data_IF_567624553882
#
_entry.id   IF_567624553882
#
_cell.length_a   1.000
_cell.length_b   1.000
_cell.length_c   1.000
_cell.angle_alpha   90.00
_cell.angle_beta   90.00
_cell.angle_gamma   90.00
#
_symmetry.space_group_name_H-M   'P 1'
#
loop_
_entity.id
_entity.type
_entity.pdbx_description
1 polymer ?
#
# COMPACT_ATOMS: atom_id res chain seq x y z
N UNK A 1 -25.57 7.24 -12.15
CA UNK A 1 -23.71 7.24 -12.57
C UNK A 1 -23.46 7.49 -11.74
N UNK A 2 -22.10 6.61 -10.99
CA UNK A 2 -21.15 6.83 -9.81
C UNK A 2 -19.89 8.15 -10.03
N UNK A 3 -20.81 8.95 -9.94
CA UNK A 3 -19.58 10.04 -10.43
C UNK A 3 -17.85 9.60 -9.16
N UNK A 4 -16.64 9.52 -10.55
CA UNK A 4 -15.69 9.15 -10.45
C UNK A 4 -15.14 10.21 -9.23
N UNK A 5 -14.87 9.52 -8.17
CA UNK A 5 -14.17 10.37 -7.06
C UNK A 5 -12.66 11.15 -7.23
N UNK A 6 -12.09 12.03 -7.20
CA UNK A 6 -11.25 12.82 -7.56
C UNK A 6 -10.26 13.51 -6.38
N UNK A 7 -9.73 12.48 -5.87
CA UNK A 7 -9.52 13.22 -4.37
C UNK A 7 -9.20 14.83 -4.21
N UNK A 8 -9.82 15.11 -3.42
CA UNK A 8 -9.43 16.67 -2.82
C UNK A 8 -8.35 17.45 -3.52
N UNK A 9 -7.07 17.40 -3.38
CA UNK A 9 -5.64 17.53 -3.22
C UNK A 9 -5.32 17.57 -4.93
N UNK A 10 -6.17 16.43 -5.47
CA UNK A 10 -5.73 16.37 -7.22
C UNK A 10 -7.05 17.23 -7.79
N UNK A 11 -7.21 17.78 -6.89
CA UNK A 11 -8.69 19.09 -7.88
C UNK A 11 -7.79 20.22 -8.11
N UNK A 12 -7.15 20.24 -9.37
CA UNK A 12 -6.12 21.34 -9.64
C UNK A 12 -6.37 22.96 -8.44
N UNK A 13 -4.88 23.01 -7.86
CA UNK A 13 -4.64 23.74 -6.99
C UNK A 13 -4.47 24.93 -7.65
N UNK A 14 -4.81 26.16 -7.10
CA UNK A 14 -4.11 27.24 -8.22
C UNK A 14 -3.34 27.64 -8.00
N UNK A 15 -2.33 28.56 -8.81
CA UNK A 15 -0.68 28.20 -8.84
C UNK A 15 -1.08 29.76 -7.66
N UNK A 16 -0.74 29.55 -6.54
CA UNK A 16 0.19 30.41 -5.21
C UNK A 16 1.13 30.51 -5.29
N UNK A 17 0.73 31.93 -5.18
CA UNK A 17 1.78 33.19 -5.43
C UNK A 17 2.57 33.00 -3.66
N UNK A 18 4.21 32.84 -3.55
CA UNK A 18 4.81 32.65 -1.61
C UNK A 18 4.50 34.06 -1.74
N UNK A 19 4.09 34.38 -0.41
CA UNK A 19 4.22 35.02 0.35
C UNK A 19 5.20 35.00 1.47
N UNK A 20 6.63 35.22 2.20
CA UNK A 20 7.20 34.67 3.37
C UNK A 20 6.56 35.52 4.26
N UNK A 21 6.61 34.86 5.64
CA UNK A 21 6.25 34.97 7.12
C UNK A 21 7.32 34.23 8.00
N UNK A 22 8.23 35.00 8.35
CA UNK A 22 9.07 34.00 9.54
C UNK A 22 8.58 34.37 10.46
N UNK A 23 8.53 32.67 10.91
CA UNK A 23 7.92 32.71 12.09
C UNK A 23 8.93 31.80 12.90
N UNK A 24 9.30 31.75 14.15
CA UNK A 24 10.54 30.72 15.01
C UNK A 24 9.62 30.14 15.95
N UNK A 25 8.94 28.68 15.89
CA UNK A 25 8.04 28.06 17.14
C UNK A 25 9.82 26.65 17.36
N UNK A 26 9.71 26.93 18.71
CA UNK A 26 10.70 26.09 19.26
C UNK A 26 9.68 24.36 18.67
N UNK A 27 10.61 23.57 18.47
CA UNK A 27 10.35 22.13 18.03
C UNK A 27 10.58 21.55 19.49
N UNK A 28 9.52 20.28 20.08
CA UNK A 28 9.88 19.85 21.34
C UNK A 28 10.58 18.27 21.07
N UNK A 29 11.34 17.33 21.66
CA UNK A 29 12.41 16.37 20.86
C UNK A 29 11.32 15.13 21.30
N UNK A 30 11.53 14.50 20.41
CA UNK A 30 11.24 13.31 20.18
C UNK A 30 11.35 12.54 21.33
N UNK A 31 10.93 10.75 21.70
CA UNK A 31 11.57 10.38 22.71
C UNK A 31 12.46 9.77 21.90
N UNK A 32 13.88 9.23 22.63
CA UNK A 32 15.12 9.08 22.45
C UNK A 32 14.83 7.05 22.26
N UNK A 33 15.00 7.05 21.10
CA UNK A 33 15.22 5.46 20.66
C UNK A 33 16.38 4.96 21.14
N UNK A 34 16.64 4.19 21.35
CA UNK A 34 18.16 3.72 22.51
C UNK A 34 18.87 3.33 21.28
N UNK A 35 19.94 4.37 20.81
CA UNK A 35 20.92 4.10 20.51
C UNK A 35 21.91 2.91 20.37
N UNK A 36 21.87 1.97 19.11
CA UNK A 36 22.33 0.60 18.94
C UNK A 36 23.57 0.98 18.84
N UNK A 37 24.87 -0.08 18.91
CA UNK A 37 26.01 0.12 18.89
C UNK A 37 26.40 0.62 17.27
N UNK A 38 27.43 1.05 17.16
CA UNK A 38 27.70 1.82 15.81
C UNK A 38 27.98 1.50 14.72
N UNK A 39 27.57 0.44 14.34
CA UNK A 39 27.45 -0.45 12.42
C UNK A 39 26.46 -1.67 13.03
N UNK A 40 26.32 -1.83 13.69
CA UNK A 40 26.17 -3.69 13.83
C UNK A 40 24.66 -4.37 14.00
N UNK A 41 23.71 -3.33 13.96
CA UNK A 41 22.26 -4.02 14.21
C UNK A 41 21.06 -3.68 12.95
N UNK A 42 22.05 -3.54 11.64
CA UNK A 42 20.76 -3.41 10.28
C UNK A 42 21.27 -4.79 9.56
N UNK A 43 20.03 -5.43 9.10
CA UNK A 43 19.86 -6.54 8.00
C UNK A 43 19.63 -6.22 7.01
N UNK A 44 20.20 -7.00 6.09
CA UNK A 44 19.86 -6.69 4.93
C UNK A 44 18.78 -7.82 4.56
N UNK A 45 17.71 -7.48 3.84
CA UNK A 45 16.60 -8.41 2.90
C UNK A 45 17.17 -9.79 3.13
N UNK A 46 18.17 -9.75 2.07
CA UNK A 46 18.78 -11.59 1.87
C UNK A 46 18.94 -12.38 3.25
N UNK A 47 19.68 -11.66 4.14
CA UNK A 47 19.33 -12.25 5.48
C UNK A 47 18.76 -12.50 6.22
N UNK A 48 17.62 -11.68 6.19
CA UNK A 48 15.91 -11.85 6.76
C UNK A 48 15.43 -13.05 6.26
N UNK A 49 15.13 -13.18 4.90
CA UNK A 49 14.86 -14.19 3.90
C UNK A 49 15.11 -15.10 4.26
N UNK A 50 16.46 -15.42 4.27
CA UNK A 50 17.20 -16.71 4.36
C UNK A 50 16.82 -17.00 5.57
N UNK A 51 17.10 -16.59 6.93
CA UNK A 51 16.86 -17.09 8.16
C UNK A 51 14.99 -17.69 7.90
N UNK A 52 13.98 -16.83 7.56
CA UNK A 52 12.78 -17.29 7.81
C UNK A 52 12.62 -18.12 6.91
N UNK A 53 12.67 -17.91 5.53
CA UNK A 53 12.65 -19.65 4.54
C UNK A 53 13.88 -19.76 3.91
N UNK A 54 14.77 -20.82 4.57
CA UNK A 54 16.20 -21.13 4.29
C UNK A 54 15.84 -21.62 2.67
N UNK A 55 16.91 -21.86 1.79
CA UNK A 55 16.76 -22.84 0.80
C UNK A 55 15.76 -21.56 -0.28
N UNK A 56 15.02 -20.95 -0.19
CA UNK A 56 14.55 -20.42 -1.28
C UNK A 56 15.31 -18.88 -1.56
N UNK A 57 15.08 -18.52 -3.40
CA UNK A 57 16.02 -17.47 -3.15
C UNK A 57 14.82 -16.14 -2.80
N UNK A 58 15.20 -15.32 -2.78
CA UNK A 58 15.37 -14.08 -3.13
C UNK A 58 14.18 -13.52 -4.28
N UNK A 59 12.75 -14.16 -4.02
CA UNK A 59 12.25 -13.80 -5.63
C UNK A 59 11.46 -12.52 -5.44
N UNK A 60 10.48 -12.16 -6.61
CA UNK A 60 9.94 -10.75 -7.30
C UNK A 60 9.30 -10.35 -5.94
N UNK A 61 8.67 -11.33 -5.09
CA UNK A 61 8.01 -10.69 -4.01
C UNK A 61 8.93 -10.23 -2.82
N UNK A 62 9.94 -10.32 -2.42
CA UNK A 62 11.13 -9.90 -1.63
C UNK A 62 10.50 -8.83 -1.11
N UNK A 63 10.17 -7.67 -2.01
CA UNK A 63 9.72 -6.53 -1.40
C UNK A 63 8.28 -6.57 -0.92
N UNK A 64 7.46 -7.00 -0.74
CA UNK A 64 6.26 -7.35 -0.18
C UNK A 64 6.48 -6.83 1.48
N UNK A 65 5.33 -6.74 1.84
CA UNK A 65 5.18 -6.34 3.46
C UNK A 65 5.41 -7.18 4.70
N UNK A 66 3.69 -8.59 4.04
CA UNK A 66 3.89 -9.51 4.41
C UNK A 66 4.41 -10.87 4.26
N UNK A 67 5.21 -11.50 5.00
CA UNK A 67 5.39 -13.21 4.58
C UNK A 67 5.19 -13.82 5.36
N UNK A 68 5.38 -15.12 5.38
CA UNK A 68 5.05 -16.30 5.99
C UNK A 68 6.84 -16.82 6.36
N UNK A 69 6.90 -17.96 6.93
CA UNK A 69 8.10 -18.23 7.19
C UNK A 69 7.74 -20.19 6.60
N UNK A 70 9.15 -20.48 6.31
CA UNK A 70 9.20 -22.11 6.19
C UNK A 70 9.12 -22.63 7.32
N UNK A 71 8.81 -22.44 8.83
CA UNK A 71 8.24 -23.35 9.60
C UNK A 71 6.80 -23.13 9.52
N UNK A 72 6.37 -22.13 9.29
CA UNK A 72 4.75 -22.06 9.10
C UNK A 72 3.71 -21.55 8.39
N UNK A 73 4.30 -22.47 6.76
CA UNK A 73 3.24 -22.16 5.67
C UNK A 73 1.97 -21.43 6.06
N UNK A 74 1.77 -20.00 5.36
CA UNK A 74 0.70 -19.65 5.13
C UNK A 74 0.36 -18.89 6.19
N UNK A 75 1.13 -19.21 7.65
CA UNK A 75 0.90 -17.70 8.63
C UNK A 75 1.71 -16.82 8.44
N UNK A 76 1.71 -15.90 8.96
CA UNK A 76 2.11 -14.54 8.69
C UNK A 76 3.43 -14.81 10.06
N UNK A 77 4.49 -14.75 9.61
CA UNK A 77 5.78 -14.56 10.80
C UNK A 77 6.57 -13.57 10.91
N UNK A 78 7.24 -12.76 9.83
CA UNK A 78 7.79 -11.61 9.85
C UNK A 78 7.16 -10.46 8.95
N UNK A 79 6.89 -9.33 9.28
CA UNK A 79 7.24 -7.88 8.64
C UNK A 79 7.72 -7.08 8.31
N UNK A 80 8.15 -6.73 6.60
CA UNK A 80 8.54 -5.70 6.21
C UNK A 80 8.27 -4.39 5.80
N UNK A 81 8.56 -3.56 7.09
CA UNK A 81 7.71 -2.30 6.96
C UNK A 81 9.27 -1.03 6.61
N UNK A 82 9.02 -0.76 4.89
CA UNK A 82 9.71 -0.01 4.12
C UNK A 82 9.76 1.69 4.98
N UNK A 83 10.97 2.48 4.50
CA UNK A 83 10.95 4.14 5.09
C UNK A 83 9.88 4.83 4.40
N UNK A 84 9.05 5.15 5.60
CA UNK A 84 7.94 6.61 5.17
C UNK A 84 6.73 5.80 4.71
N UNK A 85 6.83 4.02 4.42
CA UNK A 85 5.94 3.18 3.30
C UNK A 85 4.36 3.53 4.30
N UNK A 86 3.99 3.35 5.95
CA UNK A 86 3.00 3.71 6.97
C UNK A 86 3.24 4.98 7.69
N UNK A 87 2.65 5.68 7.34
CA UNK A 87 2.27 7.72 8.10
C UNK A 87 1.97 6.90 9.91
N UNK A 88 1.46 6.25 9.78
CA UNK A 88 0.59 5.60 11.32
C UNK A 88 1.49 4.62 12.22
N UNK A 89 2.75 4.45 11.40
CA UNK A 89 3.40 3.58 12.63
C UNK A 89 3.85 3.98 13.60
N UNK A 90 4.78 5.13 13.67
CA UNK A 90 5.15 5.39 15.05
C UNK A 90 4.29 5.79 16.07
N UNK A 91 2.93 6.38 15.35
CA UNK A 91 2.26 6.99 16.83
C UNK A 91 1.21 5.86 17.15
N UNK A 92 0.63 4.82 16.16
CA UNK A 92 -0.23 3.77 17.01
C UNK A 92 0.22 2.33 16.18
N UNK A 93 1.39 2.08 15.69
CA UNK A 93 1.75 0.57 15.13
C UNK A 93 0.35 0.34 14.25
N UNK A 94 0.08 1.19 13.17
CA UNK A 94 -0.93 0.99 12.59
C UNK A 94 -0.30 0.27 10.71
N UNK A 95 0.06 -0.09 10.09
CA UNK A 95 0.03 -0.34 9.04
C UNK A 95 -0.82 -0.81 8.02
N UNK A 96 -0.81 -0.28 6.53
CA UNK A 96 -1.86 -0.25 5.86
C UNK A 96 -1.44 -1.06 4.52
N UNK A 97 -2.02 -2.84 4.37
CA UNK A 97 -1.31 -3.95 3.50
C UNK A 97 -2.41 -3.97 2.43
N UNK A 98 -1.86 -4.26 1.01
CA UNK A 98 -2.59 -4.31 0.04
C UNK A 98 -2.45 -5.69 -0.42
N UNK A 99 -1.73 -6.70 -0.49
CA UNK A 99 -1.11 -7.71 -0.84
C UNK A 99 -0.99 -9.10 0.37
N UNK A 100 -1.76 -10.41 -0.28
CA UNK A 100 -0.71 -12.00 0.75
C UNK A 100 -1.61 -11.59 2.32
N UNK A 101 -3.19 -10.77 1.72
CA UNK A 101 -3.76 -10.55 2.83
C UNK A 101 -4.61 -11.98 3.69
N UNK A 102 -4.34 -12.87 2.77
CA UNK A 102 -4.61 -14.53 2.96
C UNK A 102 -3.75 -14.94 4.15
N UNK A 103 -2.39 -14.08 4.60
CA UNK A 103 -2.03 -14.83 5.76
C UNK A 103 -2.24 -13.93 6.89
N UNK A 104 -2.84 -13.21 7.03
CA UNK A 104 -3.54 -12.32 8.13
C UNK A 104 -4.62 -13.41 8.61
N UNK A 105 -5.61 -14.16 7.88
CA UNK A 105 -6.70 -14.57 8.13
C UNK A 105 -6.35 -16.33 8.67
N UNK A 106 -5.09 -16.53 8.43
CA UNK A 106 -4.76 -17.80 8.77
C UNK A 106 -4.46 -18.13 10.62
N UNK A 107 -4.69 -17.03 11.26
CA UNK A 107 -4.56 -17.31 12.45
C UNK A 107 -5.40 -16.15 13.74
N UNK A 108 -6.44 -15.06 12.79
CA UNK A 108 -7.30 -14.53 13.55
C UNK A 108 -8.28 -15.01 13.19
N UNK A 109 -9.35 -15.42 14.21
CA UNK A 109 -11.18 -16.10 14.23
C UNK A 109 -11.68 -14.79 13.85
N UNK A 110 -12.09 -14.66 12.79
CA UNK A 110 -12.90 -13.88 12.64
C UNK A 110 -14.42 -14.05 13.60
N UNK A 111 -14.46 -13.51 14.18
CA UNK A 111 -15.16 -13.28 15.20
C UNK A 111 -16.37 -12.08 14.27
N UNK A 112 -16.96 -12.59 13.01
CA UNK A 112 -18.07 -11.83 12.87
C UNK A 112 -19.15 -11.52 14.02
N UNK A 113 -18.73 -9.88 14.52
CA UNK A 113 -19.79 -9.25 15.44
C UNK A 113 -20.75 -8.42 14.46
N UNK A 114 -21.44 -9.61 13.84
CA UNK A 114 -23.00 -9.15 13.59
C UNK A 114 -23.11 -8.58 14.76
N UNK A 115 -23.55 -7.25 14.70
CA UNK A 115 -24.55 -6.66 15.84
C UNK A 115 -26.02 -7.11 15.56
N UNK A 116 -26.35 -9.03 16.61
CA UNK A 116 -27.69 -9.03 17.21
C UNK A 116 -28.10 -7.83 17.57
N UNK A 117 -28.41 -6.78 17.12
CA UNK A 117 -28.84 -5.41 16.87
C UNK A 117 -30.46 -6.16 18.06
N UNK A 118 -30.60 -5.96 19.26
CA UNK A 118 -31.84 -6.60 20.35
C UNK A 118 -32.62 -6.15 19.52
N UNK A 119 -33.21 -7.00 18.72
CA UNK A 119 -35.06 -6.77 18.31
C UNK A 119 -35.48 -6.15 19.09
N UNK A 120 -36.00 -4.77 18.93
CA UNK A 120 -37.17 -3.90 20.30
C UNK A 120 -38.05 -5.02 20.50
N UNK A 121 -37.98 -5.42 21.33
CA UNK A 121 -39.35 -6.09 22.09
C UNK A 121 -40.47 -5.81 21.43
N UNK A 122 -40.88 -6.53 20.71
CA UNK A 122 -42.69 -6.70 20.04
C UNK A 122 -43.33 -6.24 20.81
N UNK A 123 -43.83 -5.12 20.96
CA UNK A 123 -44.93 -4.35 22.01
C UNK A 123 -46.22 -5.07 20.96
N UNK A 124 -46.71 -5.63 21.57
CA UNK A 124 -47.93 -6.32 20.82
C UNK A 124 -48.92 -4.66 21.02
N UNK A 125 -48.97 -4.38 20.07
CA UNK A 125 -50.31 -3.38 19.95
C UNK A 125 -51.79 -4.02 20.33
N UNK A 126 -52.35 -3.22 21.55
CA UNK A 126 -53.96 -3.48 21.01
C UNK A 126 -54.68 -2.61 20.34
N UNK A 127 -55.47 -3.20 19.48
CA UNK A 127 -56.53 -2.86 18.70
C UNK A 127 -57.75 -2.33 19.37
N UNK A 128 -58.06 -1.13 18.86
CA UNK A 128 -59.33 -0.78 18.88
C UNK A 128 -59.88 0.54 19.43
N UNK A 129 -60.61 0.97 18.36
CA UNK A 129 -61.84 2.58 18.99
C UNK A 129 -61.37 3.89 19.47
N UNK A 130 -61.94 5.04 19.21
CA UNK A 130 -62.90 5.37 17.65
C UNK A 130 -62.65 7.18 18.12
N UNK A 131 -62.70 7.67 16.58
CA UNK A 131 -63.41 9.02 16.53
C UNK A 131 -63.61 10.07 17.56
N UNK A 132 -63.24 11.17 17.22
CA UNK A 132 -64.40 12.55 17.04
C UNK A 132 -63.10 13.56 16.77
N UNK A 133 -63.85 14.36 15.57
CA UNK A 133 -62.96 15.71 15.30
C UNK A 133 -63.42 17.12 16.07
N UNK A 134 -62.50 18.02 15.50
CA UNK A 134 -62.47 19.21 15.65
C UNK A 134 -61.55 20.01 14.57
N UNK A 135 -62.20 20.86 14.01
CA UNK A 135 -61.49 21.51 13.00
C UNK A 135 -60.83 23.15 13.97
N UNK A 136 -59.65 23.23 13.55
CA UNK A 136 -59.58 24.94 13.53
C UNK A 136 -58.27 25.17 13.13
N UNK A 137 -58.30 25.87 12.38
CA UNK A 137 -57.16 26.70 11.63
C UNK A 137 -56.12 27.70 12.43
N UNK A 138 -54.87 27.13 11.77
CA UNK A 138 -53.93 28.56 12.27
C UNK A 138 -52.82 28.49 11.36
N UNK A 139 -53.08 29.36 10.82
CA UNK A 139 -51.74 30.04 9.78
C UNK A 139 -50.46 30.43 10.08
N UNK A 140 -49.40 29.78 9.84
CA UNK A 140 -47.98 30.34 10.67
C UNK A 140 -47.20 29.65 9.31
N UNK A 141 -47.06 30.35 8.61
CA UNK A 141 -45.77 30.51 7.61
C UNK A 141 -44.57 30.58 8.37
N UNK A 142 -43.64 29.71 8.33
CA UNK A 142 -42.09 29.42 8.32
C UNK A 142 -41.47 28.38 7.92
N UNK A 143 -40.24 28.67 7.20
CA UNK A 143 -39.11 27.69 6.80
C UNK A 143 -38.78 26.37 6.27
N UNK A 144 -38.59 26.32 5.28
CA UNK A 144 -38.11 24.99 4.94
C UNK A 144 -36.84 24.98 5.50
N UNK A 145 -36.63 23.85 6.28
CA UNK A 145 -35.83 22.93 6.89
C UNK A 145 -35.70 21.86 5.85
N UNK A 146 -34.44 21.47 4.97
CA UNK A 146 -34.39 20.66 4.21
C UNK A 146 -33.65 20.11 5.60
N UNK A 147 -34.63 19.09 6.32
CA UNK A 147 -34.17 17.98 7.03
C UNK A 147 -33.08 17.08 6.54
N UNK A 148 -32.16 17.30 5.55
CA UNK A 148 -31.20 15.96 4.71
C UNK A 148 -30.96 14.85 5.73
N UNK A 149 -32.49 13.96 6.41
CA UNK A 149 -32.83 12.36 6.63
C UNK A 149 -31.21 12.14 5.77
N UNK A 150 -29.82 12.16 6.50
CA UNK A 150 -28.49 11.45 6.23
C UNK A 150 -29.20 9.75 6.57
N UNK A 151 -29.57 9.28 5.30
CA UNK A 151 -29.77 7.92 5.23
C UNK A 151 -28.42 7.28 5.78
N UNK A 152 -28.27 6.61 7.05
CA UNK A 152 -27.28 6.17 7.42
C UNK A 152 -27.19 4.57 7.04
N UNK A 153 -26.44 4.41 5.71
CA UNK A 153 -26.28 3.87 4.78
C UNK A 153 -25.55 2.39 6.03
N UNK A 154 -25.91 1.45 5.83
CA UNK A 154 -25.30 0.20 6.39
C UNK A 154 -23.56 0.21 6.45
N UNK A 155 -23.20 0.46 7.78
CA UNK A 155 -22.04 0.21 8.62
C UNK A 155 -21.53 -1.04 8.66
N UNK A 156 -21.68 -2.14 7.43
CA UNK A 156 -21.64 -3.08 7.43
C UNK A 156 -19.50 -3.18 7.22
N UNK A 157 -18.92 -2.79 8.36
CA UNK A 157 -17.92 -2.68 8.27
C UNK A 157 -17.95 -3.72 9.35
N UNK A 158 -16.76 -5.40 8.48
CA UNK A 158 -16.19 -6.49 9.32
C UNK A 158 -15.14 -5.79 10.05
N UNK A 159 -15.37 -5.33 11.66
CA UNK A 159 -13.97 -5.23 11.88
C UNK A 159 -13.49 -6.51 12.94
N UNK A 160 -12.85 -7.49 12.57
CA UNK A 160 -12.42 -8.38 13.15
C UNK A 160 -11.31 -8.42 14.14
N UNK A 161 -12.03 -8.33 15.36
CA UNK A 161 -11.72 -8.27 16.45
C UNK A 161 -10.76 -9.45 16.68
N UNK A 162 -9.77 -9.51 16.73
CA UNK A 162 -8.69 -10.99 17.35
C UNK A 162 -9.10 -11.29 18.95
N UNK A 163 -9.64 -12.05 18.60
CA UNK A 163 -10.02 -12.40 20.65
C UNK A 163 -8.68 -13.24 20.82
N UNK A 164 -8.32 -12.71 21.69
CA UNK A 164 -7.23 -13.29 22.75
C UNK A 164 -7.34 -14.94 22.93
N UNK A 165 -7.95 -15.40 22.73
CA UNK A 165 -8.51 -17.29 22.97
C UNK A 165 -7.25 -17.93 22.58
N UNK A 166 -7.24 -17.69 21.04
CA UNK A 166 -5.93 -17.95 20.40
C UNK A 166 -4.30 -17.49 20.91
N UNK A 167 -3.57 -18.76 21.37
CA UNK A 167 -2.04 -18.09 21.21
C UNK A 167 -1.70 -17.92 19.57
N UNK A 168 -2.06 -15.80 19.68
CA UNK A 168 -1.09 -15.23 18.51
C UNK A 168 0.14 -15.26 18.04
N UNK A 169 0.08 -15.99 17.01
CA UNK A 169 1.96 -15.98 17.12
C UNK A 169 2.47 -14.60 16.68
N UNK A 170 3.61 -14.62 17.16
CA UNK A 170 4.27 -13.16 16.65
C UNK A 170 5.40 -13.83 16.03
N UNK A 171 5.03 -12.21 15.78
CA UNK A 171 5.24 -11.63 14.10
C UNK A 171 6.82 -10.45 14.17
N UNK A 172 7.88 -11.23 13.61
CA UNK A 172 9.20 -10.39 13.84
C UNK A 172 9.15 -9.18 12.68
N UNK A 173 9.20 -8.05 13.70
CA UNK A 173 9.12 -6.83 12.38
C UNK A 173 10.29 -5.83 12.05
N UNK A 174 10.71 -5.87 11.30
CA UNK A 174 11.96 -5.38 10.48
C UNK A 174 11.58 -3.64 9.79
N UNK A 175 11.88 -2.81 10.24
CA UNK A 175 11.99 -1.56 9.71
C UNK A 175 13.24 -0.77 8.91
N UNK A 176 12.70 -0.69 7.69
CA UNK A 176 13.91 0.49 6.80
C UNK A 176 14.31 1.93 7.40
N UNK A 177 15.34 1.83 7.70
CA UNK A 177 15.96 2.75 8.49
C UNK A 177 16.11 3.82 7.42
N UNK A 178 16.87 3.36 6.26
CA UNK A 178 17.48 4.08 5.41
C UNK A 178 16.25 4.01 3.89
N UNK A 179 16.21 4.99 3.37
CA UNK A 179 15.93 5.09 1.80
C UNK A 179 16.67 4.65 1.11
N UNK A 180 16.29 3.16 0.41
CA UNK A 180 17.60 2.75 -0.86
C UNK A 180 18.57 3.33 -1.17
N UNK A 181 19.85 2.77 -0.73
CA UNK A 181 21.18 3.89 -1.26
C UNK A 181 20.53 3.96 -2.37
N UNK A 182 20.97 5.40 -2.93
CA UNK A 182 21.48 5.55 -4.66
C UNK A 182 22.23 4.95 -5.49
N UNK A 183 22.19 4.74 -6.29
CA UNK A 183 22.56 3.83 -7.32
C UNK A 183 24.40 3.20 -6.99
N UNK A 184 25.00 3.70 -6.51
CA UNK A 184 26.52 3.55 -6.15
C UNK A 184 26.35 2.79 -5.10
N UNK A 185 25.70 2.21 -4.40
CA UNK A 185 25.92 1.55 -3.04
C UNK A 185 25.05 0.21 -2.70
N UNK A 186 25.38 -0.68 -3.78
CA UNK A 186 24.22 -1.72 -4.12
C UNK A 186 25.02 -3.18 -2.77
N UNK A 187 26.47 -2.54 -2.63
CA UNK A 187 27.27 -3.47 -1.54
C UNK A 187 26.76 -3.48 -0.13
N UNK A 188 25.87 -2.51 -0.18
CA UNK A 188 25.58 -2.11 1.72
C UNK A 188 23.45 -2.29 1.27
N UNK A 189 23.20 -3.34 0.80
CA UNK A 189 21.66 -4.32 1.23
C UNK A 189 21.15 -3.81 2.87
N UNK A 190 22.32 -3.19 3.54
CA UNK A 190 21.57 -3.36 5.38
C UNK A 190 20.69 -2.25 5.13
N UNK A 191 19.99 -2.01 5.30
CA UNK A 191 18.94 -0.96 5.37
C UNK A 191 17.90 -1.64 6.52
N UNK A 192 17.88 -2.62 7.52
CA UNK A 192 16.69 -2.69 8.28
C UNK A 192 17.10 -3.05 9.30
N UNK A 193 16.35 -2.39 10.10
CA UNK A 193 16.53 -2.50 12.04
C UNK A 193 15.60 -3.85 12.35
N UNK A 194 15.85 -4.91 13.15
CA UNK A 194 14.62 -5.73 13.94
C UNK A 194 14.21 -4.76 14.92
N UNK A 195 12.55 -3.60 14.97
CA UNK A 195 12.05 -3.18 16.01
C UNK A 195 11.62 -4.19 17.21
N UNK A 196 11.52 -5.71 17.18
CA UNK A 196 11.00 -7.06 17.93
C UNK A 196 9.79 -7.53 17.51
N UNK A 197 9.37 -8.03 18.84
CA UNK A 197 8.33 -9.35 18.24
C UNK A 197 6.64 -8.44 18.45
N UNK A 198 5.63 -8.59 17.45
CA UNK A 198 4.38 -8.23 17.25
C UNK A 198 3.14 -9.39 17.54
N UNK A 199 1.98 -8.90 18.02
CA UNK A 199 1.23 -9.64 17.77
C UNK A 199 -0.03 -8.53 17.02
N UNK A 200 -0.90 -8.89 16.52
CA UNK A 200 -1.72 -8.75 15.69
C UNK A 200 -3.21 -8.48 16.81
N UNK A 201 -3.17 -7.23 17.11
CA UNK A 201 -4.54 -7.20 18.24
C UNK A 201 -5.68 -6.58 17.14
N UNK A 202 -5.70 -5.83 16.17
CA UNK A 202 -6.58 -5.24 15.68
C UNK A 202 -6.54 -5.81 14.47
N UNK A 203 -7.44 -6.07 13.54
CA UNK A 203 -7.38 -6.52 11.88
C UNK A 203 -8.88 -5.56 11.36
N UNK A 204 -8.74 -4.93 10.61
CA UNK A 204 -10.10 -4.67 9.49
C UNK A 204 -9.66 -4.92 7.83
N UNK A 205 -10.47 -5.53 7.58
CA UNK A 205 -10.65 -5.51 5.70
C UNK A 205 -11.02 -4.45 5.45
N UNK A 206 -10.58 -3.86 4.35
CA UNK A 206 -11.10 -2.86 3.85
C UNK A 206 -12.14 -2.77 2.58
N UNK A 207 -13.31 -2.75 2.21
CA UNK A 207 -13.61 -3.32 0.66
C UNK A 207 -13.03 -2.20 -0.55
N UNK A 208 -12.60 -2.61 -1.78
CA UNK A 208 -12.87 -1.88 -2.88
C UNK A 208 -13.62 -0.55 -2.72
N UNK A 209 -13.28 0.35 -2.83
CA UNK A 209 -14.50 1.64 -3.13
C UNK A 209 -14.83 1.82 -1.58
N UNK A 210 -14.76 1.65 -0.49
CA UNK A 210 -15.32 1.92 0.67
C UNK A 210 -15.03 3.21 1.15
N UNK A 211 -15.84 4.36 1.38
CA UNK A 211 -15.38 5.51 2.24
C UNK A 211 -14.16 5.80 3.65
N UNK A 212 -14.36 4.18 3.90
CA UNK A 212 -12.77 3.68 4.95
C UNK A 212 -11.78 3.95 4.27
N UNK A 213 -11.65 3.02 2.97
CA UNK A 213 -10.55 2.72 2.30
C UNK A 213 -9.87 4.17 1.43
N UNK A 214 -11.38 4.88 1.01
CA UNK A 214 -11.20 6.52 0.80
C UNK A 214 -10.36 7.55 1.76
N UNK A 215 -11.13 7.66 3.23
CA UNK A 215 -10.09 7.63 4.58
C UNK A 215 -8.56 7.49 4.76
N UNK A 216 -8.43 6.00 4.71
CA UNK A 216 -6.90 5.61 4.68
C UNK A 216 -6.23 5.99 3.76
N UNK A 217 -6.54 5.98 2.16
CA UNK A 217 -5.71 6.56 1.07
C UNK A 217 -5.17 7.54 1.43
N UNK A 218 -6.05 8.86 1.62
CA UNK A 218 -6.08 10.03 2.16
C UNK A 218 -5.01 10.44 2.81
N UNK A 219 -5.35 9.39 4.11
CA UNK A 219 -3.93 9.52 5.07
C UNK A 219 -2.55 8.99 4.93
N UNK A 220 -2.89 8.07 4.12
CA UNK A 220 -1.61 7.39 3.49
C UNK A 220 -0.47 7.74 2.45
N UNK A 221 -1.45 8.68 1.83
CA UNK A 221 -0.67 9.92 0.88
C UNK A 221 -0.68 11.22 1.13
N UNK A 222 -1.28 11.61 2.09
CA UNK A 222 -1.23 12.93 2.69
C UNK A 222 0.11 12.78 3.54
N UNK A 223 1.45 12.73 2.64
CA UNK A 223 3.02 12.91 3.16
C UNK A 223 2.72 14.64 3.43
N UNK A 224 2.84 14.95 5.08
CA UNK A 224 3.33 15.62 5.33
C UNK A 224 4.90 16.25 5.16
N UNK A 225 5.54 16.35 3.60
CA UNK A 225 6.70 16.87 3.14
C UNK A 225 6.80 17.90 4.41
N UNK A 226 7.84 18.25 4.65
CA UNK A 226 8.53 19.16 5.90
C UNK A 226 7.50 20.82 5.71
N UNK A 227 7.80 20.86 7.15
CA UNK A 227 7.00 22.04 6.87
C UNK A 227 6.84 23.30 6.13
N UNK A 228 8.55 23.46 5.38
CA UNK A 228 8.74 24.32 4.37
C UNK A 228 8.35 23.60 2.75
N UNK A 229 8.15 22.67 2.60
CA UNK A 229 7.54 22.36 1.28
C UNK A 229 6.68 21.09 1.12
N UNK A 230 5.34 21.18 0.61
CA UNK A 230 4.29 20.11 0.62
C UNK A 230 4.85 19.34 -0.11
N UNK A 231 5.66 18.61 -0.72
CA UNK A 231 5.79 17.40 -1.89
C UNK A 231 4.52 16.69 -1.79
N UNK A 232 3.53 16.94 -2.31
CA UNK A 232 2.62 15.68 -3.01
C UNK A 232 3.65 14.63 -3.77
N UNK A 233 3.47 13.62 -3.19
CA UNK A 233 4.44 12.41 -4.07
C UNK A 233 3.15 11.93 -4.67
N UNK A 234 3.04 12.70 -5.76
CA UNK A 234 1.76 12.69 -7.08
C UNK A 234 1.96 11.29 -7.48
N UNK A 235 1.32 10.46 -7.16
CA UNK A 235 0.39 9.57 -7.58
C UNK A 235 -0.02 9.71 -8.73
N UNK A 236 0.25 9.25 -10.30
CA UNK A 236 -1.05 9.10 -10.83
C UNK A 236 -2.30 9.41 -10.66
N UNK A 237 -3.56 9.15 -11.25
CA UNK A 237 -4.84 9.17 -11.38
C UNK A 237 -4.99 7.36 -11.13
N UNK A 238 -4.27 7.43 -12.30
CA UNK A 238 -4.60 5.19 -12.85
C UNK A 238 -3.99 4.94 -11.28
N UNK A 239 -2.93 5.18 -10.52
CA UNK A 239 -2.43 4.16 -9.30
C UNK A 239 -2.96 4.43 -8.34
N UNK A 240 -3.76 5.33 -8.04
CA UNK A 240 -5.13 5.77 -7.29
C UNK A 240 -6.16 5.05 -7.14
N UNK A 241 -6.66 5.03 -8.87
CA UNK A 241 -7.90 3.68 -9.15
C UNK A 241 -7.36 2.41 -9.02
N UNK A 242 -6.28 2.18 -9.00
CA UNK A 242 -6.23 0.73 -9.17
C UNK A 242 -5.51 0.67 -7.69
N UNK A 243 -5.33 1.68 -6.63
CA UNK A 243 -5.99 1.11 -4.98
C UNK A 243 -6.86 1.28 -4.90
N UNK A 244 -7.97 2.17 -4.92
CA UNK A 244 -9.55 1.82 -5.14
C UNK A 244 -9.71 0.66 -5.54
N UNK A 245 -9.73 0.39 -6.33
CA UNK A 245 -9.77 -1.17 -6.77
C UNK A 245 -9.45 -2.57 -5.96
N UNK A 246 -8.28 -2.71 -5.04
CA UNK A 246 -7.93 -3.92 -4.36
C UNK A 246 -8.39 -3.50 -3.36
N UNK A 247 -8.36 -4.51 -2.40
CA UNK A 247 -9.18 -5.13 -0.81
C UNK A 247 -7.73 -4.61 0.06
N UNK A 248 -7.67 -4.10 1.52
CA UNK A 248 -7.19 -3.36 1.96
C UNK A 248 -6.92 -3.90 3.03
N UNK A 249 -6.15 -4.16 3.89
CA UNK A 249 -6.20 -4.34 5.59
C UNK A 249 -5.51 -2.95 5.94
N UNK A 250 -5.95 -3.29 7.40
CA UNK A 250 -5.99 -2.11 8.60
C UNK A 250 -5.38 -3.23 9.32
N UNK A 251 -4.02 -2.98 9.60
CA UNK A 251 -3.16 -3.89 10.89
C UNK A 251 -2.93 -3.19 11.86
N UNK A 252 -3.74 -3.40 13.40
CA UNK A 252 -2.72 -2.53 14.54
C UNK A 252 -2.16 -3.60 14.59
N UNK A 253 -0.59 -3.63 15.63
CA UNK A 253 0.30 -4.08 15.88
C UNK A 253 0.17 -3.58 17.46
N UNK A 254 0.85 -4.56 18.16
CA UNK A 254 1.09 -4.57 19.63
C UNK A 254 2.39 -5.08 19.87
N UNK A 255 2.93 -4.98 20.68
CA UNK A 255 4.39 -5.79 21.38
C UNK A 255 4.33 -6.80 21.92
N UNK A 256 4.65 -8.22 21.58
CA UNK A 256 4.78 -9.22 21.98
C UNK A 256 5.25 -8.63 23.98
N UNK A 257 4.76 -9.69 25.07
CA UNK A 257 5.37 -9.66 26.49
C UNK A 257 6.98 -9.53 26.19
N UNK A 258 8.01 -8.26 26.72
CA UNK A 258 9.02 -8.53 26.93
C UNK A 258 9.46 -10.12 26.94
N UNK A 259 10.80 -10.64 26.47
CA UNK A 259 11.12 -11.45 26.71
C UNK A 259 10.22 -12.73 26.46
N UNK A 260 9.27 -12.52 25.89
CA UNK A 260 8.76 -13.68 25.53
C UNK A 260 9.06 -14.76 23.83
N UNK A 261 9.98 -14.17 23.37
CA UNK A 261 10.70 -14.23 21.86
C UNK A 261 12.37 -13.47 21.93
N UNK A 262 13.25 -14.32 22.04
CA UNK A 262 14.51 -13.83 21.53
C UNK A 262 14.45 -13.07 20.41
N UNK A 263 15.53 -11.99 20.01
CA UNK A 263 16.19 -11.70 19.08
C UNK A 263 16.34 -12.97 18.05
N UNK A 264 16.47 -12.84 16.34
CA UNK A 264 15.60 -13.58 15.63
C UNK A 264 17.56 -13.53 15.13
N UNK A 265 18.39 -14.76 15.65
CA UNK A 265 19.83 -15.02 15.20
C UNK A 265 19.96 -15.43 13.71
N UNK A 266 20.00 -13.71 13.08
CA UNK A 266 20.46 -13.78 11.68
C UNK A 266 21.61 -13.20 11.53
N UNK A 267 22.37 -13.89 10.95
CA UNK A 267 23.81 -13.43 10.47
C UNK A 267 24.32 -12.70 9.83
N UNK A 268 24.50 -11.41 10.66
CA UNK A 268 25.10 -10.09 9.98
C UNK A 268 25.93 -10.78 9.80
N UNK A 269 26.42 -10.58 7.83
CA UNK A 269 27.53 -10.96 7.20
C UNK A 269 28.76 -9.94 7.21
N UNK A 270 28.90 -9.71 8.90
CA UNK A 270 29.75 -8.61 8.91
C UNK A 270 31.72 -9.46 8.07
N UNK A 271 31.46 -8.37 7.20
CA UNK A 271 33.04 -8.59 6.88
C UNK A 271 33.48 -9.91 5.97
N UNK A 272 32.63 -10.63 5.46
CA UNK A 272 32.57 -11.37 3.99
C UNK A 272 33.12 -10.22 2.80
N UNK A 273 34.28 -9.31 3.11
CA UNK A 273 34.74 -8.75 1.68
C UNK A 273 34.82 -9.77 0.72
N UNK A 274 33.88 -10.17 -0.39
CA UNK A 274 34.33 -11.18 -1.21
C UNK A 274 35.74 -10.77 -2.22
N UNK A 275 36.93 -11.05 -1.97
CA UNK A 275 38.15 -10.97 -2.44
C UNK A 275 38.60 -12.35 -3.48
N UNK A 276 37.08 -13.08 -3.34
CA UNK A 276 36.97 -14.02 -4.04
C UNK A 276 36.46 -13.38 -5.63
N UNK A 277 36.93 -12.87 -6.61
CA UNK A 277 36.75 -12.92 -7.62
C UNK A 277 35.73 -14.25 -8.27
N UNK A 278 34.60 -14.45 -7.90
CA UNK A 278 33.60 -15.08 -8.58
C UNK A 278 32.51 -14.48 -9.35
N UNK A 279 33.39 -14.28 -11.04
CA UNK A 279 32.86 -13.23 -11.59
C UNK A 279 31.67 -14.17 -12.04
N UNK A 280 30.79 -14.75 -11.39
CA UNK A 280 29.52 -15.33 -11.93
C UNK A 280 28.65 -14.38 -13.03
N UNK A 281 28.73 -14.53 -14.21
CA UNK A 281 28.19 -13.70 -15.38
C UNK A 281 27.19 -14.33 -15.43
N UNK A 282 25.79 -14.23 -14.69
CA UNK A 282 24.67 -14.06 -14.56
C UNK A 282 24.21 -12.58 -15.12
N UNK A 283 23.50 -12.16 -16.62
CA UNK A 283 23.05 -10.66 -16.84
C UNK A 283 22.13 -10.63 -15.50
N UNK A 284 22.95 -10.32 -14.53
CA UNK A 284 21.78 -9.62 -13.24
C UNK A 284 21.31 -8.66 -13.43
N UNK A 285 19.67 -8.96 -13.28
CA UNK A 285 18.39 -8.59 -13.52
C UNK A 285 18.78 -7.00 -12.61
N UNK A 286 19.40 -5.72 -12.76
CA UNK A 286 19.79 -4.64 -12.06
C UNK A 286 18.14 -4.67 -10.54
N UNK A 287 18.61 -4.85 -9.53
CA UNK A 287 17.68 -4.37 -8.63
C UNK A 287 17.32 -3.32 -8.23
N UNK A 288 16.60 -2.75 -9.18
CA UNK A 288 16.04 -1.40 -9.03
C UNK A 288 14.91 -1.84 -8.32
N UNK A 289 14.97 -0.53 -7.70
CA UNK A 289 13.88 -0.39 -6.43
C UNK A 289 12.36 -0.24 -7.29
N UNK A 290 11.18 -0.92 -6.75
CA UNK A 290 9.70 -0.97 -7.48
C UNK A 290 9.31 0.36 -7.83
N UNK A 291 9.92 1.72 -7.87
CA UNK A 291 9.60 2.61 -8.34
C UNK A 291 10.45 2.98 -9.35
N UNK A 292 11.76 2.62 -9.49
CA UNK A 292 13.01 2.30 -10.20
C UNK A 292 12.60 1.10 -11.63
N UNK A 293 12.32 0.01 -11.18
CA UNK A 293 11.05 -0.80 -12.22
C UNK A 293 10.35 -0.66 -12.64
N UNK A 294 9.25 0.02 -12.26
CA UNK A 294 8.27 0.73 -12.87
C UNK A 294 8.53 1.97 -13.85
N UNK A 295 9.43 2.85 -13.46
CA UNK A 295 10.29 3.73 -14.00
C UNK A 295 10.87 3.51 -15.13
N UNK A 296 11.30 1.94 -15.21
CA UNK A 296 12.09 1.39 -16.07
C UNK A 296 10.90 0.73 -17.31
N UNK A 297 10.52 0.26 -16.74
CA UNK A 297 9.20 -0.50 -17.97
C UNK A 297 8.26 0.85 -18.81
N UNK A 298 8.17 1.72 -17.86
CA UNK A 298 7.52 2.71 -18.67
C UNK A 298 8.53 3.22 -19.99
N UNK A 299 10.20 3.13 -19.44
CA UNK A 299 10.55 4.11 -20.53
C UNK A 299 11.04 2.54 -21.28
N UNK A 300 10.84 1.66 -21.17
CA UNK A 300 11.49 0.56 -22.09
C UNK A 300 10.16 0.45 -23.32
N UNK A 301 9.16 0.46 -22.56
CA UNK A 301 7.55 0.43 -23.54
C UNK A 301 7.46 1.87 -24.38
N UNK A 302 8.23 3.07 -23.48
CA UNK A 302 7.76 4.55 -24.82
C UNK A 302 9.00 3.73 -25.66
N UNK A 303 10.06 3.51 -25.47
CA UNK A 303 11.58 3.32 -26.26
C UNK A 303 10.98 1.88 -27.22
N UNK A 304 9.68 1.06 -26.91
CA UNK A 304 9.61 0.21 -27.94
C UNK A 304 8.82 0.87 -29.05
N UNK A 305 7.69 2.29 -28.45
CA UNK A 305 6.79 2.65 -28.95
C UNK A 305 7.63 4.08 -29.62
N UNK A 306 8.66 4.67 -29.51
CA UNK A 306 9.27 5.17 -30.85
C UNK A 306 9.92 4.23 -31.70
N UNK A 307 10.77 3.16 -31.36
CA UNK A 307 11.73 2.27 -32.07
C UNK A 307 10.22 1.79 -33.16
N UNK A 308 9.28 1.70 -32.65
CA UNK A 308 8.06 0.89 -34.03
C UNK A 308 7.55 2.55 -34.68
N UNK A 309 7.34 4.02 -33.97
CA UNK A 309 6.54 4.78 -34.83
C UNK A 309 8.45 5.31 -35.82
N UNK A 310 9.69 4.39 -35.26
CA UNK A 310 10.81 5.10 -36.73
C UNK A 310 11.21 4.25 -37.34
N UNK A 311 10.46 2.93 -37.23
CA UNK A 311 10.54 1.60 -38.30
C UNK A 311 9.26 1.70 -39.41
N UNK A 312 8.32 2.43 -38.86
CA UNK A 312 7.18 2.43 -39.76
C UNK A 312 7.44 2.99 -41.01
N UNK A 313 7.96 3.94 -41.46
CA UNK A 313 8.37 4.69 -42.37
C UNK A 313 9.45 4.20 -43.24
N UNK A 314 10.35 3.20 -43.03
CA UNK A 314 11.36 2.44 -43.98
C UNK A 314 10.42 1.23 -44.04
N UNK A 315 9.69 0.45 -43.29
CA UNK A 315 8.78 -0.54 -44.03
C UNK A 315 7.41 -0.16 -44.80
N UNK A 316 6.99 1.13 -44.48
CA UNK A 316 5.87 1.59 -45.57
C UNK A 316 6.47 1.58 -47.37
N UNK A 317 7.94 2.10 -47.30
CA UNK A 317 9.16 2.28 -48.57
C UNK A 317 8.99 1.33 -48.70
N UNK A 318 9.35 0.15 -48.25
CA UNK A 318 9.64 -1.58 -48.95
C UNK A 318 8.28 -1.99 -49.16
N UNK A 319 7.44 -1.81 -48.84
CA UNK A 319 5.68 -2.01 -49.18
C UNK A 319 6.16 -1.55 -50.54
N UNK A 320 5.79 -0.20 -50.49
CA UNK A 320 5.96 0.40 -51.91
C UNK A 320 6.50 0.07 -52.71
N UNK A 321 7.77 -0.37 -52.42
CA UNK A 321 8.99 -0.95 -53.49
C UNK A 321 8.60 -2.34 -54.05
N UNK A 322 7.95 -3.09 -52.87
CA UNK A 322 7.23 -4.36 -53.98
C UNK A 322 6.19 -4.57 -54.12
N UNK A 323 5.17 -3.41 -54.11
CA UNK A 323 4.17 -3.17 -54.81
C UNK A 323 4.77 -2.34 -56.50
N UNK A 324 5.32 -1.64 -56.73
CA UNK A 324 6.53 -0.79 -58.02
C UNK A 324 6.57 -2.23 -58.78
N UNK A 325 7.28 -3.22 -58.41
CA UNK A 325 8.28 -3.85 -59.06
C UNK A 325 7.27 -4.97 -59.42
N UNK A 326 6.24 -5.44 -58.45
CA UNK A 326 4.78 -6.18 -58.93
C UNK A 326 4.18 -5.72 -60.32
N UNK A 327 4.15 -4.28 -60.35
CA UNK A 327 3.26 -3.49 -61.44
C UNK A 327 4.18 -3.89 -62.28
N UNK A 328 5.76 -3.36 -62.33
CA UNK A 328 6.52 -3.73 -63.94
C UNK A 328 6.43 -5.20 -64.39
N UNK A 329 6.41 -6.15 -63.71
CA UNK A 329 6.69 -7.89 -63.24
C UNK A 329 5.11 -7.52 -64.57
N UNK A 330 3.83 -7.49 -63.97
CA UNK A 330 2.75 -7.32 -64.69
C UNK A 330 2.80 -6.58 -66.00
N UNK A 331 3.52 -5.69 -66.07
CA UNK A 331 3.32 -4.72 -67.20
C UNK A 331 4.18 -5.86 -68.48
N UNK A 332 5.56 -6.21 -68.38
CA UNK A 332 5.80 -6.86 -69.22
C UNK A 332 5.22 -8.27 -69.34
N UNK A 333 4.30 -8.88 -68.86
CA UNK A 333 3.72 -9.89 -69.18
C UNK A 333 2.10 -9.70 -70.34
N UNK A 334 2.03 -8.15 -70.26
CA UNK A 334 0.73 -8.06 -70.84
C UNK A 334 1.89 -7.61 -72.19
N UNK A 335 3.12 -7.84 -72.49
CA UNK A 335 3.55 -6.92 -74.13
C UNK A 335 4.67 -7.76 -74.09
N UNK A 336 4.18 -9.20 -74.32
CA UNK A 336 4.62 -10.22 -74.87
C UNK A 336 3.69 -11.32 -74.99
#
# INVERSE_FOLDING_TARGET
MAGVYIPPHVRKLPVRTRVSVDDERQTTPAPAVAIAKADGGLFSLRAIHGHFKPGQPLGSNACKTLHDTAATPGVLGYMILLHQADPRWHPDRIVFVKSDLSLLTAGVEVVNEGKEQPQPPTVSAPSANSIAATTTASITTSTNDEEIQTHSADRNQTQLQARPNGKSTAIAVFLQVHPFPSTTSALNDRSFVFEGWFHISRLAILQPRSPDLTRMLDQKYQVPSTPDEVRDAFRSRDDWQLGFDKKWAVIKLEHAARGAHEAPDIATMAGQSETGEVRVSYAEPLLMTVNEMLRWQRTVNKTAEEIEHRERPAKQIDLERQSCRSREVQSWRHEA
#
